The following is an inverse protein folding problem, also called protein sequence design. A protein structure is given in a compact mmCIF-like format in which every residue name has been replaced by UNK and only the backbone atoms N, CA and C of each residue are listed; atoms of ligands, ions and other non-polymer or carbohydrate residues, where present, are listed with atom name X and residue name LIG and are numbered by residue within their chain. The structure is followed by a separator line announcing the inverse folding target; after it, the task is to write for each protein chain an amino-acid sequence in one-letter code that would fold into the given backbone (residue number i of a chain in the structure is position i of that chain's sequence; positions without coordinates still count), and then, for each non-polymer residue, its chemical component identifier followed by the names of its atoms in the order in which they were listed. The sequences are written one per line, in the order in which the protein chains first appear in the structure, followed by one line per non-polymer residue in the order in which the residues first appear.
data_IF_462665904057
#
_entry.id   IF_462665904057
#
_cell.length_a   1.000
_cell.length_b   1.000
_cell.length_c   1.000
_cell.angle_alpha   90.00
_cell.angle_beta   90.00
_cell.angle_gamma   90.00
#
_symmetry.space_group_name_H-M   'P 1'
#
loop_
_entity.id
_entity.type
_entity.pdbx_description
1 polymer ?
#
# COMPACT_ATOMS: atom_id res chain seq x y z
N UNK A 1 -31.03 11.14 23.05
CA UNK A 1 -30.91 9.41 22.84
C UNK A 1 -29.95 8.15 22.94
N UNK A 2 -30.22 7.45 23.83
CA UNK A 2 -29.19 6.56 23.99
C UNK A 2 -28.60 5.72 23.10
N UNK A 3 -27.05 5.52 23.12
CA UNK A 3 -26.65 4.79 22.54
C UNK A 3 -26.49 3.84 23.02
N UNK A 4 -27.24 2.72 22.72
CA UNK A 4 -26.90 1.08 22.89
C UNK A 4 -26.14 0.73 21.36
N UNK A 5 -24.71 0.43 21.69
CA UNK A 5 -23.89 -0.21 21.24
C UNK A 5 -24.58 -2.03 21.62
N UNK A 6 -25.21 -2.43 20.42
CA UNK A 6 -25.44 -4.08 20.83
C UNK A 6 -23.83 -4.29 20.36
N UNK A 7 -23.74 -4.40 21.91
CA UNK A 7 -22.35 -6.07 21.78
C UNK A 7 -23.02 -7.12 21.44
N UNK A 8 -22.80 -7.43 20.40
CA UNK A 8 -22.94 -8.65 19.32
C UNK A 8 -22.22 -9.95 20.34
N UNK A 9 -23.03 -10.90 20.78
CA UNK A 9 -22.25 -12.39 21.69
C UNK A 9 -21.61 -13.26 20.91
N UNK A 10 -20.17 -12.53 20.85
CA UNK A 10 -19.23 -13.43 20.28
C UNK A 10 -18.31 -12.59 19.24
N UNK A 11 -18.32 -11.64 18.55
CA UNK A 11 -17.94 -10.96 17.48
C UNK A 11 -17.44 -9.33 18.07
N UNK A 12 -16.21 -9.19 18.91
CA UNK A 12 -15.57 -8.38 19.15
C UNK A 12 -15.80 -7.21 18.13
N UNK A 13 -16.87 -6.42 17.53
CA UNK A 13 -16.68 -5.81 16.58
C UNK A 13 -17.61 -4.41 17.02
N UNK A 14 -16.80 -3.52 16.86
CA UNK A 14 -17.51 -1.84 17.25
C UNK A 14 -18.01 -1.29 16.10
N UNK A 15 -19.33 -2.31 14.90
CA UNK A 15 -20.42 -1.80 14.55
C UNK A 15 -20.65 -0.96 14.46
N UNK A 16 -21.81 0.19 13.50
CA UNK A 16 -22.93 0.60 14.70
C UNK A 16 -23.68 -0.15 13.31
N UNK A 17 -25.38 0.32 13.77
CA UNK A 17 -26.16 -0.50 13.62
C UNK A 17 -26.57 -0.27 12.19
N UNK A 18 -26.01 0.81 11.30
CA UNK A 18 -26.20 1.17 10.04
C UNK A 18 -24.84 0.81 9.06
N UNK A 19 -23.85 0.52 9.88
CA UNK A 19 -22.58 -0.37 9.07
C UNK A 19 -23.19 -1.85 9.22
N UNK A 20 -24.06 -2.43 9.97
CA UNK A 20 -24.54 -4.24 9.96
C UNK A 20 -25.46 -4.13 8.91
N UNK A 21 -26.03 -2.87 8.90
CA UNK A 21 -27.11 -3.49 7.74
C UNK A 21 -26.70 -3.34 6.37
N UNK A 22 -25.46 -2.07 5.90
CA UNK A 22 -24.52 -2.28 4.45
C UNK A 22 -24.11 -3.38 4.79
N UNK A 23 -23.44 -4.43 5.64
CA UNK A 23 -22.97 -5.67 5.18
C UNK A 23 -24.06 -6.78 5.33
N UNK A 24 -24.97 -6.42 5.55
CA UNK A 24 -25.90 -7.43 5.77
C UNK A 24 -26.66 -7.10 3.94
N UNK A 25 -27.11 -6.31 3.79
CA UNK A 25 -27.50 -5.84 2.71
C UNK A 25 -26.68 -6.87 1.39
N UNK A 26 -24.96 -6.26 1.22
CA UNK A 26 -24.06 -6.75 0.50
C UNK A 26 -23.64 -8.39 0.67
N UNK A 27 -24.23 -9.40 1.57
CA UNK A 27 -24.12 -10.39 1.94
C UNK A 27 -25.39 -10.89 1.02
N UNK A 28 -26.44 -9.97 1.05
CA UNK A 28 -27.68 -10.84 0.60
C UNK A 28 -27.52 -10.56 -0.78
N UNK A 29 -27.25 -9.26 -1.17
CA UNK A 29 -27.27 -9.16 -2.73
C UNK A 29 -26.75 -9.37 -3.82
N UNK A 30 -25.10 -9.18 -3.21
CA UNK A 30 -23.89 -9.33 -4.02
C UNK A 30 -23.90 -10.79 -4.85
N UNK A 31 -23.71 -11.22 -6.05
CA UNK A 31 -23.46 -12.22 -6.61
C UNK A 31 -22.00 -12.49 -6.32
N UNK A 32 -21.70 -14.01 -6.60
CA UNK A 32 -20.34 -15.07 -6.06
C UNK A 32 -19.30 -14.31 -6.66
N UNK A 33 -19.51 -13.62 -7.89
CA UNK A 33 -18.48 -12.98 -8.28
C UNK A 33 -17.79 -11.62 -7.75
N UNK A 34 -18.86 -10.76 -7.29
CA UNK A 34 -18.50 -9.31 -6.70
C UNK A 34 -17.83 -9.74 -4.98
N UNK A 35 -18.63 -10.88 -4.43
CA UNK A 35 -18.41 -11.39 -3.17
C UNK A 35 -16.80 -11.64 -2.95
N UNK A 36 -16.22 -12.02 -4.05
CA UNK A 36 -14.74 -12.34 -4.32
C UNK A 36 -13.87 -10.57 -3.94
N UNK A 37 -14.43 -10.06 -4.16
CA UNK A 37 -13.90 -8.15 -3.78
C UNK A 37 -13.57 -8.37 -2.04
N UNK A 38 -14.32 -8.99 -1.57
CA UNK A 38 -14.19 -8.43 -0.07
C UNK A 38 -13.93 -9.85 0.71
N UNK A 39 -13.60 -10.93 0.34
CA UNK A 39 -13.26 -12.37 0.92
C UNK A 39 -12.85 -13.50 -0.36
N UNK A 40 -12.07 -14.84 0.24
CA UNK A 40 -11.76 -15.84 -0.42
C UNK A 40 -12.92 -16.30 -1.24
N UNK A 41 -12.56 -16.62 -2.49
CA UNK A 41 -13.27 -17.43 -3.54
C UNK A 41 -14.22 -18.89 -2.68
N UNK A 42 -13.54 -19.27 -1.60
CA UNK A 42 -14.33 -20.53 -1.03
C UNK A 42 -15.65 -19.78 -0.32
N UNK A 43 -15.09 -18.85 0.62
CA UNK A 43 -16.30 -18.17 1.48
C UNK A 43 -17.43 -17.58 0.56
N UNK A 44 -17.23 -17.12 -0.57
CA UNK A 44 -18.21 -16.38 -1.53
C UNK A 44 -18.97 -17.48 -1.99
N UNK A 45 -18.32 -19.08 -2.60
CA UNK A 45 -19.01 -19.92 -2.60
C UNK A 45 -20.21 -20.17 -1.25
N UNK A 46 -19.78 -20.24 0.03
CA UNK A 46 -20.33 -20.61 1.11
C UNK A 46 -21.57 -19.98 1.57
N UNK A 47 -21.16 -18.41 1.23
CA UNK A 47 -22.12 -17.36 1.21
C UNK A 47 -23.20 -17.52 0.23
N UNK A 48 -23.14 -18.04 -0.75
CA UNK A 48 -24.34 -18.03 -2.23
C UNK A 48 -24.70 -19.07 -1.55
N UNK A 49 -24.11 -20.19 -1.12
CA UNK A 49 -25.02 -21.98 -1.06
C UNK A 49 -25.46 -21.31 0.29
N UNK A 50 -25.27 -20.50 1.25
CA UNK A 50 -26.29 -20.93 3.01
C UNK A 50 -27.35 -19.70 1.82
N UNK A 51 -27.39 -18.54 0.71
CA UNK A 51 -28.57 -18.09 0.54
C UNK A 51 -29.48 -19.45 -0.21
N UNK A 52 -29.13 -19.87 -0.67
CA UNK A 52 -30.30 -20.93 -1.69
C UNK A 52 -30.73 -22.12 -0.65
N UNK A 53 -29.91 -22.12 0.10
CA UNK A 53 -30.24 -23.38 1.43
C UNK A 53 -30.99 -22.89 2.60
N UNK A 54 -30.56 -21.90 2.82
CA UNK A 54 -31.16 -21.34 4.51
C UNK A 54 -32.00 -19.74 4.13
N UNK A 55 -31.92 -19.62 3.25
CA UNK A 55 -32.53 -17.92 2.82
C UNK A 55 -31.68 -16.90 3.67
N UNK A 56 -31.83 -15.75 3.34
CA UNK A 56 -30.87 -14.63 3.33
C UNK A 56 -30.24 -14.61 5.15
N UNK A 57 -29.19 -14.00 4.88
CA UNK A 57 -28.58 -13.46 6.38
C UNK A 57 -29.41 -12.44 6.99
N UNK A 58 -30.17 -12.67 8.34
CA UNK A 58 -30.92 -12.07 9.53
C UNK A 58 -30.17 -11.25 10.06
N UNK A 59 -28.83 -11.90 10.41
CA UNK A 59 -27.62 -11.37 11.27
C UNK A 59 -26.27 -11.80 10.87
N UNK A 60 -25.18 -11.36 10.58
CA UNK A 60 -23.84 -11.40 10.63
C UNK A 60 -23.07 -12.34 11.40
N UNK A 61 -23.46 -12.52 12.16
CA UNK A 61 -23.10 -14.10 13.56
C UNK A 61 -23.23 -15.36 12.22
N UNK A 62 -24.48 -15.45 11.49
CA UNK A 62 -24.61 -16.38 10.92
C UNK A 62 -23.66 -17.15 10.18
N UNK A 63 -22.90 -16.05 9.23
CA UNK A 63 -21.80 -16.42 9.30
C UNK A 63 -20.80 -17.69 9.99
N UNK A 64 -20.58 -17.28 11.28
CA UNK A 64 -20.03 -18.39 12.05
C UNK A 64 -20.39 -19.72 11.95
N UNK A 65 -22.14 -20.12 11.32
CA UNK A 65 -22.58 -21.30 11.17
C UNK A 65 -21.68 -21.74 9.68
N UNK A 66 -20.94 -20.78 8.98
CA UNK A 66 -20.42 -22.07 7.58
C UNK A 66 -19.56 -22.67 8.14
N UNK A 67 -18.88 -23.41 7.33
CA UNK A 67 -17.73 -24.57 7.71
C UNK A 67 -16.64 -23.74 7.43
N UNK A 68 -15.78 -24.06 8.24
CA UNK A 68 -14.46 -23.28 9.10
C UNK A 68 -14.33 -22.35 8.71
N UNK A 69 -15.48 -21.14 9.22
CA UNK A 69 -15.20 -19.85 8.91
C UNK A 69 -15.08 -19.38 10.71
N UNK A 70 -13.55 -18.80 10.60
CA UNK A 70 -13.35 -18.22 11.64
C UNK A 70 -13.30 -16.74 11.74
N UNK A 71 -13.56 -16.27 13.30
CA UNK A 71 -14.13 -14.59 13.96
C UNK A 71 -13.27 -13.70 13.04
N UNK A 72 -12.09 -13.83 12.88
CA UNK A 72 -11.12 -13.35 12.50
C UNK A 72 -11.28 -13.20 11.06
N UNK A 73 -11.45 -14.13 9.68
CA UNK A 73 -12.25 -14.01 8.52
C UNK A 73 -13.21 -13.00 8.44
N UNK A 74 -14.95 -13.22 8.91
CA UNK A 74 -15.77 -12.81 9.21
C UNK A 74 -15.31 -11.41 9.37
N UNK A 75 -14.54 -10.57 10.53
CA UNK A 75 -14.00 -8.69 10.66
C UNK A 75 -13.39 -8.64 9.28
N UNK A 76 -12.67 -9.65 9.19
CA UNK A 76 -11.74 -8.82 7.95
C UNK A 76 -12.39 -8.63 6.43
N UNK A 77 -13.45 -9.52 6.67
CA UNK A 77 -14.96 -9.32 5.31
C UNK A 77 -16.05 -8.21 5.62
N UNK A 78 -16.08 -8.21 6.36
CA UNK A 78 -16.63 -6.68 7.29
C UNK A 78 -16.12 -5.91 6.94
N UNK A 79 -14.87 -5.45 7.40
CA UNK A 79 -13.68 -4.55 7.52
C UNK A 79 -13.62 -3.86 5.86
N UNK A 80 -13.37 -5.32 5.30
CA UNK A 80 -13.17 -4.88 3.47
C UNK A 80 -14.75 -4.20 3.02
N UNK A 81 -15.93 -5.27 3.84
CA UNK A 81 -17.19 -4.64 2.94
C UNK A 81 -17.37 -3.15 3.32
N UNK A 82 -17.26 -2.56 4.36
CA UNK A 82 -17.18 -1.47 5.33
C UNK A 82 -16.27 -0.40 4.84
N UNK A 83 -14.98 -0.54 4.75
CA UNK A 83 -13.70 0.08 4.12
C UNK A 83 -14.46 0.16 2.66
N UNK A 84 -14.84 -0.77 1.90
CA UNK A 84 -15.21 -0.78 0.42
C UNK A 84 -16.57 -0.24 0.37
N UNK A 85 -17.45 0.63 1.10
CA UNK A 85 -18.49 1.33 1.35
C UNK A 85 -18.95 1.59 -0.38
N UNK A 86 -17.99 1.66 -1.10
CA UNK A 86 -17.46 1.41 -2.83
C UNK A 86 -17.87 0.24 -3.09
N UNK A 87 -18.80 -0.39 -3.80
CA UNK A 87 -18.75 -1.37 -4.96
C UNK A 87 -18.59 -0.15 -6.19
N UNK A 88 -17.58 -1.15 -6.87
CA UNK A 88 -17.46 -0.52 -8.49
C UNK A 88 -18.88 0.37 -9.07
N UNK A 89 -19.89 -0.12 -8.61
CA UNK A 89 -21.30 -0.28 -9.58
C UNK A 89 -21.71 1.50 -8.31
N UNK A 90 -21.35 1.86 -7.21
CA UNK A 90 -22.06 3.00 -6.28
C UNK A 90 -21.43 4.04 -6.50
N UNK A 91 -19.90 4.02 -7.44
CA UNK A 91 -19.41 5.03 -7.59
C UNK A 91 -19.92 6.00 -8.53
N UNK A 92 -21.40 6.11 -9.25
CA UNK A 92 -21.82 6.81 -9.91
C UNK A 92 -22.39 7.60 -9.29
N UNK A 93 -22.71 7.48 -8.06
CA UNK A 93 -23.71 8.40 -7.69
C UNK A 93 -23.27 9.73 -6.54
N UNK A 94 -22.49 9.56 -5.61
CA UNK A 94 -21.71 11.23 -5.19
C UNK A 94 -20.50 11.27 -5.26
N UNK A 95 -20.01 12.74 -5.54
CA UNK A 95 -19.09 13.40 -5.19
C UNK A 95 -19.10 13.37 -3.85
N UNK A 96 -19.59 13.44 -3.34
CA UNK A 96 -19.07 13.41 -1.17
C UNK A 96 -18.87 12.11 -0.47
N UNK A 97 -19.28 11.15 -1.46
CA UNK A 97 -18.19 9.60 -0.86
C UNK A 97 -16.88 9.88 -0.86
N UNK A 98 -16.09 9.86 -2.27
CA UNK A 98 -14.97 10.22 -2.64
C UNK A 98 -14.25 11.03 -1.67
N UNK A 99 -14.65 12.26 -1.67
CA UNK A 99 -14.41 13.06 -0.76
C UNK A 99 -14.33 12.57 1.25
N UNK A 100 -15.27 11.76 1.55
CA UNK A 100 -15.21 11.25 2.82
C UNK A 100 -14.01 10.04 3.28
N UNK A 101 -13.72 9.09 1.96
CA UNK A 101 -12.94 8.33 1.35
C UNK A 101 -10.94 8.83 1.65
N UNK A 102 -11.10 10.08 0.75
CA UNK A 102 -9.79 10.66 0.71
C UNK A 102 -9.59 11.36 1.62
N UNK A 103 -10.73 12.20 2.67
CA UNK A 103 -10.07 12.83 4.00
C UNK A 103 -9.75 11.11 5.36
N UNK A 104 -10.80 10.00 5.01
CA UNK A 104 -10.22 9.28 5.89
C UNK A 104 -8.48 8.77 5.41
N UNK A 105 -7.91 8.51 4.59
CA UNK A 105 -6.81 7.90 3.69
C UNK A 105 -6.13 8.87 3.95
N UNK A 106 -6.07 10.45 3.90
CA UNK A 106 -5.52 11.62 4.32
C UNK A 106 -4.79 11.27 6.22
N UNK A 107 -6.24 10.89 6.53
CA UNK A 107 -5.61 10.53 7.96
C UNK A 107 -4.97 9.47 8.54
N UNK A 108 -4.63 9.13 7.17
CA UNK A 108 -3.59 7.80 7.74
C UNK A 108 -2.00 7.78 7.26
N UNK A 109 -1.66 9.11 6.72
CA UNK A 109 -0.49 9.82 6.80
C UNK A 109 0.40 10.08 8.37
N UNK A 110 1.40 9.96 7.96
CA UNK A 110 1.96 10.04 9.38
C UNK A 110 3.46 10.60 9.33
N UNK A 111 3.79 11.65 9.98
CA UNK A 111 3.15 12.56 10.66
C UNK A 111 2.15 13.26 9.44
N UNK A 112 0.95 13.93 9.68
CA UNK A 112 -0.13 14.71 8.70
C UNK A 112 0.82 15.57 8.26
N UNK A 113 0.49 15.61 7.03
CA UNK A 113 1.56 16.88 6.24
C UNK A 113 0.73 18.51 6.80
N UNK A 114 1.54 19.51 7.07
CA UNK A 114 1.12 20.91 7.39
C UNK A 114 0.24 21.50 5.77
N UNK A 115 -0.80 21.06 5.12
CA UNK A 115 -1.34 21.78 4.08
C UNK A 115 -0.92 23.22 3.53
N UNK A 116 -0.91 24.14 4.78
CA UNK A 116 -0.75 25.39 4.22
C UNK A 116 1.18 25.65 3.61
N UNK A 117 1.86 25.02 4.10
CA UNK A 117 2.62 24.76 3.10
C UNK A 117 2.83 23.82 1.72
N UNK A 118 1.74 23.51 1.34
CA UNK A 118 1.79 23.06 -0.04
C UNK A 118 0.72 23.95 -1.07
N UNK A 119 0.05 24.99 -0.34
CA UNK A 119 -0.60 26.23 -1.10
C UNK A 119 -0.12 27.31 -2.30
N UNK A 120 1.54 27.18 -1.26
CA UNK A 120 2.80 28.33 -1.47
C UNK A 120 3.60 27.63 -2.78
N UNK A 121 3.59 26.43 -3.02
CA UNK A 121 5.04 26.10 -3.22
C UNK A 121 4.29 25.08 -4.93
N UNK A 122 4.18 26.32 -5.93
CA UNK A 122 4.39 25.78 -7.57
C UNK A 122 5.36 24.63 -7.74
N UNK A 123 6.47 24.45 -6.91
CA UNK A 123 7.73 23.81 -6.90
C UNK A 123 8.31 23.29 -5.54
N UNK A 124 6.98 21.87 -5.30
CA UNK A 124 7.64 20.93 -4.00
C UNK A 124 8.26 20.03 -5.14
N UNK A 125 8.83 19.42 -4.45
CA UNK A 125 9.69 18.01 -4.50
C UNK A 125 8.97 16.69 -4.08
N UNK A 126 9.02 16.09 -3.87
CA UNK A 126 8.65 14.41 -3.69
C UNK A 126 9.11 13.37 -4.18
N UNK A 127 9.84 12.87 -2.89
CA UNK A 127 10.66 11.41 -3.50
C UNK A 127 9.53 10.28 -2.50
N UNK A 128 9.01 9.32 -3.90
CA UNK A 128 8.02 8.21 -3.12
C UNK A 128 9.69 7.03 -3.06
N UNK A 129 9.81 6.51 -1.80
CA UNK A 129 10.43 5.68 -1.36
C UNK A 129 10.03 4.01 -1.54
N UNK A 130 10.23 2.76 -1.79
CA UNK A 130 10.21 1.72 -1.97
C UNK A 130 11.55 1.12 -1.24
N UNK A 131 11.04 0.41 0.01
CA UNK A 131 12.44 -0.25 0.30
C UNK A 131 12.11 -1.56 0.39
N UNK A 132 13.01 -2.20 0.13
CA UNK A 132 13.22 -3.78 -0.33
C UNK A 132 14.73 -4.30 -0.06
N UNK A 133 14.61 -5.70 0.80
CA UNK A 133 15.96 -6.30 1.13
C UNK A 133 16.86 -6.02 0.02
N UNK A 134 16.34 -5.89 -1.11
CA UNK A 134 17.41 -6.24 -2.44
C UNK A 134 17.38 -5.32 -3.12
N UNK A 135 16.64 -4.17 -3.22
CA UNK A 135 17.24 -2.42 -2.86
C UNK A 135 16.27 -1.74 -2.81
N UNK A 136 16.60 0.04 -3.02
CA UNK A 136 15.68 0.70 -2.72
C UNK A 136 15.33 1.46 -3.67
N UNK A 137 13.59 1.57 -4.73
CA UNK A 137 13.73 1.71 -5.83
C UNK A 137 12.70 3.35 -4.86
N UNK A 138 13.16 4.36 -5.85
CA UNK A 138 12.70 5.91 -5.29
C UNK A 138 12.01 6.59 -6.80
N UNK A 139 11.41 6.98 -6.56
CA UNK A 139 10.50 7.95 -7.89
C UNK A 139 11.09 9.41 -7.19
N UNK A 140 11.34 10.65 -7.97
CA UNK A 140 11.79 11.71 -7.74
C UNK A 140 10.67 12.86 -8.71
N UNK A 141 9.56 13.08 -8.10
CA UNK A 141 8.29 13.93 -9.24
C UNK A 141 8.59 15.58 -8.68
N UNK A 142 8.21 16.60 -9.55
CA UNK A 142 7.71 17.84 -9.43
C UNK A 142 6.57 17.99 -9.95
N UNK A 143 5.46 18.56 -9.63
CA UNK A 143 4.36 18.33 -10.35
C UNK A 143 3.63 17.21 -11.25
N UNK A 144 3.78 17.21 -12.39
CA UNK A 144 3.09 16.22 -13.26
C UNK A 144 4.45 15.21 -13.64
N UNK A 145 5.60 15.88 -13.57
CA UNK A 145 6.63 15.56 -14.44
C UNK A 145 7.94 14.80 -13.17
N UNK A 146 8.45 13.45 -13.88
CA UNK A 146 9.34 12.44 -13.49
C UNK A 146 10.61 13.21 -13.37
N UNK A 147 11.13 13.67 -12.21
CA UNK A 147 12.18 13.79 -12.21
C UNK A 147 13.43 12.82 -12.47
N UNK A 148 13.52 11.99 -11.48
CA UNK A 148 13.94 11.01 -11.33
C UNK A 148 13.44 9.94 -11.20
N UNK A 149 13.99 8.31 -11.68
CA UNK A 149 13.44 7.27 -11.32
C UNK A 149 14.00 6.19 -11.49
N UNK A 150 15.24 5.44 -10.24
CA UNK A 150 16.23 4.50 -10.27
C UNK A 150 16.31 3.88 -9.15
N UNK A 151 16.62 2.57 -9.44
CA UNK A 151 16.72 1.99 -7.78
C UNK A 151 18.18 1.88 -7.11
N UNK A 152 18.61 2.19 -5.45
CA UNK A 152 19.97 2.48 -4.80
C UNK A 152 19.87 0.85 -5.20
N UNK A 153 21.07 0.12 -5.26
CA UNK A 153 21.24 -0.95 -4.68
C UNK A 153 21.68 -1.19 -3.25
N UNK A 154 21.10 -2.09 -2.15
CA UNK A 154 22.17 -2.34 -0.60
C UNK A 154 23.46 -2.80 -0.59
N UNK A 155 24.38 -1.92 -0.33
CA UNK A 155 25.61 -2.61 -0.20
C UNK A 155 25.80 -3.33 0.42
N UNK A 156 24.99 -3.60 1.94
CA UNK A 156 25.08 -4.44 2.51
C UNK A 156 25.36 -5.66 2.10
N UNK A 157 24.13 -5.97 0.83
CA UNK A 157 23.88 -7.31 0.47
C UNK A 157 25.86 -7.66 -0.65
N UNK A 158 26.20 -6.92 -1.00
CA UNK A 158 27.98 -7.10 -1.37
C UNK A 158 28.71 -7.11 -0.62
N UNK A 159 28.74 -6.89 0.74
CA UNK A 159 29.59 -6.82 1.57
C UNK A 159 29.68 -8.44 2.28
N UNK A 160 28.48 -8.59 2.67
CA UNK A 160 28.02 -10.23 2.83
C UNK A 160 28.28 -11.36 2.31
N UNK A 161 28.57 -10.90 0.48
CA UNK A 161 28.79 -11.70 -0.24
C UNK A 161 30.39 -12.21 -0.66
N UNK A 162 31.17 -10.83 -0.34
CA UNK A 162 32.62 -10.95 -0.45
C UNK A 162 33.08 -11.55 0.95
N UNK A 163 32.43 -11.87 2.14
CA UNK A 163 33.23 -12.41 3.34
C UNK A 163 32.65 -14.06 3.11
N UNK A 164 31.22 -14.26 2.72
CA UNK A 164 31.28 -15.50 2.24
C UNK A 164 32.05 -16.45 1.15
N UNK A 165 32.31 -15.82 0.22
CA UNK A 165 32.86 -16.41 -0.68
C UNK A 165 34.94 -16.99 -0.41
N UNK A 166 35.11 -16.52 0.65
CA UNK A 166 36.25 -16.97 1.37
C UNK A 166 36.21 -17.96 2.21
N UNK A 167 34.45 -18.83 2.22
CA UNK A 167 34.04 -19.91 2.92
C UNK A 167 33.27 -20.48 1.91
N UNK A 168 33.54 -21.20 0.99
CA UNK A 168 32.32 -21.79 0.06
C UNK A 168 31.32 -22.75 0.99
N UNK A 169 29.78 -22.12 0.07
CA UNK A 169 28.99 -22.93 0.37
C UNK A 169 27.40 -22.40 -0.15
N UNK A 170 26.63 -22.56 -0.87
CA UNK A 170 25.48 -22.80 -0.77
C UNK A 170 24.55 -21.27 -0.77
N UNK A 171 24.47 -20.49 -1.94
CA UNK A 171 24.05 -19.68 -1.98
C UNK A 171 22.13 -19.70 -1.55
N UNK A 172 22.17 -19.49 0.04
CA UNK A 172 20.64 -18.93 0.20
C UNK A 172 20.57 -17.51 0.61
N UNK A 173 19.99 -16.98 0.15
CA UNK A 173 19.38 -16.04 0.14
C UNK A 173 19.63 -15.18 1.91
N UNK A 174 20.99 -14.22 1.89
CA UNK A 174 21.59 -14.30 3.03
C UNK A 174 20.36 -13.43 3.73
N UNK A 175 19.41 -12.20 3.00
CA UNK A 175 18.81 -11.42 3.87
C UNK A 175 17.24 -11.82 4.29
N UNK A 176 17.01 -13.65 3.98
CA UNK A 176 15.65 -13.94 4.86
C UNK A 176 16.53 -15.14 6.39
N UNK A 177 17.99 -15.50 6.13
CA UNK A 177 18.28 -16.11 7.12
C UNK A 177 18.96 -15.67 8.13
N UNK A 178 19.48 -14.06 8.07
CA UNK A 178 20.60 -13.95 9.36
C UNK A 178 19.70 -12.29 9.64
N UNK A 179 20.18 -11.72 10.78
CA UNK A 179 20.29 -10.61 11.14
C UNK A 179 21.28 -9.79 10.19
N UNK A 180 21.38 -8.07 9.81
CA UNK A 180 22.11 -7.22 9.43
C UNK A 180 23.08 -7.25 10.84
N UNK A 181 24.21 -6.70 10.23
CA UNK A 181 25.14 -5.85 11.68
C UNK A 181 24.72 -4.92 11.43
N UNK A 182 24.47 -4.13 12.80
CA UNK A 182 23.95 -3.22 12.93
C UNK A 182 25.47 -1.90 12.09
N UNK A 183 26.73 -2.31 12.12
CA UNK A 183 27.84 -1.45 12.10
C UNK A 183 27.33 -1.30 9.83
N UNK A 184 27.13 -2.90 9.60
CA UNK A 184 27.30 -2.50 8.13
C UNK A 184 25.48 -1.62 7.80
N UNK A 185 24.75 -1.93 8.65
CA UNK A 185 23.71 -1.57 8.13
C UNK A 185 23.34 -0.06 8.10
N UNK A 186 24.95 0.56 9.05
CA UNK A 186 24.17 1.90 9.09
C UNK A 186 25.28 2.59 8.31
N UNK A 187 26.61 2.36 7.53
CA UNK A 187 27.29 2.39 7.02
C UNK A 187 26.84 2.30 5.41
N UNK A 188 25.76 1.23 5.13
CA UNK A 188 24.60 1.23 3.84
C UNK A 188 23.78 2.41 4.07
N UNK A 189 23.32 2.88 5.03
CA UNK A 189 22.34 3.56 5.14
C UNK A 189 22.75 4.90 4.82
N UNK A 190 23.87 5.12 5.64
CA UNK A 190 25.05 6.76 5.09
C UNK A 190 25.12 6.64 3.21
N UNK A 191 25.48 5.26 2.84
CA UNK A 191 25.65 5.22 1.38
C UNK A 191 24.47 5.72 0.38
N UNK A 192 23.58 5.12 0.87
CA UNK A 192 22.00 5.11 0.00
C UNK A 192 21.66 6.65 0.13
N UNK A 193 21.49 7.05 1.78
CA UNK A 193 21.35 8.59 1.63
C UNK A 193 21.93 9.65 1.12
N UNK A 194 23.29 9.49 0.88
CA UNK A 194 23.97 10.27 -0.06
C UNK A 194 23.62 10.43 -1.66
N UNK A 195 22.96 8.67 -2.22
CA UNK A 195 22.57 8.43 -3.46
C UNK A 195 21.13 9.09 -3.71
N UNK A 196 20.19 8.88 -2.56
CA UNK A 196 19.09 9.95 -2.75
C UNK A 196 19.16 10.93 -2.76
N UNK A 197 18.37 12.10 -3.99
CA UNK A 197 18.27 12.92 -4.17
C UNK A 197 17.37 14.04 -3.03
N UNK A 198 18.00 14.92 -3.13
CA UNK A 198 17.47 15.71 -2.11
C UNK A 198 15.92 16.40 -2.94
N UNK A 199 15.16 16.50 -1.74
CA UNK A 199 13.49 16.35 -1.88
C UNK A 199 13.02 17.16 -0.72
N UNK A 200 11.92 17.99 -0.70
CA UNK A 200 10.68 18.50 0.27
C UNK A 200 10.49 17.60 1.10
N UNK A 201 9.98 16.93 0.34
CA UNK A 201 9.14 15.26 1.53
C UNK A 201 9.46 14.39 0.56
N UNK A 202 9.80 13.20 1.70
CA UNK A 202 10.22 11.93 1.40
C UNK A 202 8.60 11.04 2.08
N UNK A 203 8.32 10.30 1.19
CA UNK A 203 6.99 9.13 1.32
C UNK A 203 7.77 8.10 1.27
N UNK A 204 7.17 7.21 2.38
CA UNK A 204 7.73 5.77 2.67
C UNK A 204 5.96 5.11 2.92
N UNK A 205 6.58 3.73 2.85
CA UNK A 205 5.10 2.78 3.75
C UNK A 205 5.65 2.18 4.92
N UNK A 206 4.76 2.77 5.82
CA UNK A 206 4.28 2.01 7.43
C UNK A 206 4.88 0.82 6.97
N UNK A 207 5.88 0.25 7.74
CA UNK A 207 6.03 -1.06 8.44
C UNK A 207 5.00 -2.05 8.37
N UNK A 208 4.62 -3.56 7.70
CA UNK A 208 3.51 -4.05 8.21
C UNK A 208 3.89 -4.36 9.65
N UNK A 209 2.62 -4.76 10.47
CA UNK A 209 2.96 -5.85 12.07
C UNK A 209 3.74 -6.67 11.72
N UNK A 210 4.06 -6.88 12.83
CA UNK A 210 5.41 -8.18 12.55
C UNK A 210 4.60 -9.58 13.46
N UNK A 211 4.16 -10.69 13.31
CA UNK A 211 3.47 -11.44 14.02
C UNK A 211 4.28 -12.19 14.82
N UNK A 212 4.26 -13.11 15.87
CA UNK A 212 5.45 -14.34 16.30
C UNK A 212 6.20 -15.05 16.05
N UNK A 213 4.39 -15.70 14.95
CA UNK A 213 4.90 -16.84 14.18
C UNK A 213 4.92 -16.66 12.62
N UNK A 214 5.31 -15.29 12.18
CA UNK A 214 5.80 -14.87 11.11
C UNK A 214 7.00 -15.89 10.44
N UNK A 215 6.96 -16.72 9.55
CA UNK A 215 7.74 -17.31 8.40
C UNK A 215 8.83 -16.25 8.22
N UNK A 216 8.86 -14.74 8.05
CA UNK A 216 9.37 -14.01 7.56
C UNK A 216 10.01 -13.24 8.59
N UNK A 217 10.01 -13.29 9.65
CA UNK A 217 9.96 -12.67 10.67
C UNK A 217 11.45 -11.73 10.59
N UNK A 218 12.25 -12.66 10.35
CA UNK A 218 14.32 -12.24 10.33
C UNK A 218 13.75 -11.14 9.30
N UNK A 219 13.31 -11.37 8.11
CA UNK A 219 13.32 -10.46 6.52
C UNK A 219 12.69 -9.37 7.36
N UNK A 220 11.32 -9.18 7.93
CA UNK A 220 10.77 -8.11 8.31
C UNK A 220 11.98 -7.03 9.38
N UNK A 221 12.34 -7.71 10.44
CA UNK A 221 13.15 -7.00 11.37
C UNK A 221 14.31 -6.25 10.20
N UNK A 222 14.51 -7.00 9.70
CA UNK A 222 15.97 -6.68 8.62
C UNK A 222 15.07 -5.33 8.22
N UNK A 223 13.94 -5.34 7.25
CA UNK A 223 13.99 -4.84 6.77
C UNK A 223 13.12 -3.28 7.67
N UNK A 224 12.65 -3.73 8.81
CA UNK A 224 12.68 -2.54 9.42
C UNK A 224 13.42 -2.03 10.07
N UNK A 225 14.84 -2.34 10.77
CA UNK A 225 16.03 -1.51 10.82
C UNK A 225 16.62 -1.02 9.94
N UNK A 226 16.66 -1.22 8.52
CA UNK A 226 16.23 -0.65 7.72
C UNK A 226 16.13 0.96 7.33
N UNK A 227 14.58 0.56 7.18
CA UNK A 227 13.76 1.54 7.09
C UNK A 227 14.19 2.85 8.39
N UNK A 228 14.53 2.01 9.66
CA UNK A 228 14.66 3.57 10.98
C UNK A 228 15.83 3.96 10.79
N UNK A 229 16.53 3.54 10.14
CA UNK A 229 18.29 3.79 9.89
C UNK A 229 18.19 4.59 8.95
N UNK A 230 17.61 4.65 7.68
CA UNK A 230 17.62 5.40 6.60
C UNK A 230 17.11 6.44 7.17
N UNK A 231 15.84 6.32 7.60
CA UNK A 231 14.80 7.39 7.67
C UNK A 231 15.40 8.38 9.05
N UNK A 232 15.99 7.72 10.19
CA UNK A 232 17.16 8.70 11.23
C UNK A 232 17.70 9.27 10.23
N UNK A 233 18.80 8.79 9.37
CA UNK A 233 19.62 9.70 8.70
C UNK A 233 19.31 10.62 7.96
N UNK A 234 18.09 10.23 7.08
CA UNK A 234 17.74 11.35 6.43
C UNK A 234 16.83 12.50 7.37
N UNK A 235 16.58 11.93 8.63
CA UNK A 235 15.53 13.57 9.74
C UNK A 235 16.97 13.92 9.92
N UNK A 236 18.05 13.48 10.31
CA UNK A 236 18.98 14.27 10.86
C UNK A 236 19.47 14.94 9.63
N UNK A 237 19.46 14.94 8.24
CA UNK A 237 19.77 15.67 7.34
C UNK A 237 18.36 17.03 7.33
N UNK A 238 17.51 16.99 8.05
CA UNK A 238 16.68 17.87 8.05
C UNK A 238 15.50 17.36 6.69
N UNK A 239 15.43 16.22 6.12
CA UNK A 239 14.56 15.40 5.66
C UNK A 239 13.22 16.03 6.35
N UNK A 240 12.01 16.56 5.53
CA UNK A 240 10.48 16.30 6.06
C UNK A 240 9.92 14.69 5.34
N UNK A 241 9.58 13.65 5.95
CA UNK A 241 9.31 12.44 5.80
C UNK A 241 8.03 12.08 6.27
N UNK A 242 6.36 11.68 5.58
CA UNK A 242 5.64 11.07 5.65
C UNK A 242 5.55 9.37 5.91
N UNK A 243 4.89 8.81 6.54
CA UNK A 243 4.59 7.55 6.04
C UNK A 243 2.93 7.48 5.44
N UNK A 244 3.30 6.65 4.33
CA UNK A 244 1.67 6.12 3.99
C UNK A 244 1.54 4.61 5.08
N UNK A 245 0.42 4.23 5.61
CA UNK A 245 0.08 3.09 5.56
C UNK A 245 -0.10 2.25 4.60
N UNK A 246 0.07 1.05 4.53
CA UNK A 246 0.28 0.08 3.74
C UNK A 246 -0.81 -0.40 2.55
N UNK A 247 -2.06 -0.02 3.36
CA UNK A 247 -3.06 -0.27 2.18
C UNK A 247 -3.47 1.01 1.79
N UNK A 248 -2.96 2.26 1.91
CA UNK A 248 -3.23 3.31 0.89
C UNK A 248 -3.18 3.40 -0.16
N UNK A 249 -1.94 2.85 -0.73
CA UNK A 249 -1.57 2.75 -1.87
C UNK A 249 -3.03 1.39 -2.80
N UNK A 250 -3.17 0.55 -1.85
CA UNK A 250 -3.71 -0.55 -1.95
C UNK A 250 -5.28 -0.38 -2.51
N UNK A 251 -5.79 0.59 -1.92
CA UNK A 251 -7.19 1.68 -1.69
C UNK A 251 -6.95 2.45 -3.21
N UNK A 252 -5.89 3.01 -3.51
CA UNK A 252 -6.36 4.12 -4.21
C UNK A 252 -5.76 3.71 -5.80
N UNK A 253 -5.29 2.94 -5.53
CA UNK A 253 -5.03 2.57 -7.37
C UNK A 253 -5.63 0.52 -7.55
N UNK A 254 -6.32 -0.28 -6.43
CA UNK A 254 -6.98 -1.14 -6.47
C UNK A 254 -5.98 -2.27 -6.97
N UNK A 255 -4.84 -2.18 -5.56
CA UNK A 255 -3.62 -3.18 -5.98
C UNK A 255 -4.20 -4.66 -5.08
N UNK A 256 -5.65 -4.87 -4.70
CA UNK A 256 -6.08 -5.85 -4.12
C UNK A 256 -7.40 -5.98 -4.26
N UNK A 257 -7.73 -7.41 -4.76
CA UNK A 257 -8.52 -7.88 -5.56
C UNK A 257 -8.80 -9.46 -4.50
N UNK A 258 -9.99 -9.06 -3.01
CA UNK A 258 -9.85 -9.89 -2.20
C UNK A 258 -8.78 -9.88 -1.19
N UNK A 259 -8.02 -11.27 -1.21
CA UNK A 259 -6.73 -11.45 -0.44
C UNK A 259 -5.68 -11.32 -1.30
N UNK A 260 -6.06 -11.45 -2.47
CA UNK A 260 -4.76 -11.41 -3.43
C UNK A 260 -4.48 -10.02 -3.82
N UNK A 261 -2.70 -9.80 -3.92
CA UNK A 261 -2.23 -8.54 -4.77
C UNK A 261 -1.96 -8.41 -5.97
N UNK A 262 -2.81 -7.49 -6.62
CA UNK A 262 -2.58 -7.44 -8.07
C UNK A 262 -1.67 -6.47 -8.17
N UNK A 263 -0.34 -6.88 -9.27
CA UNK A 263 0.58 -6.52 -9.57
C UNK A 263 0.86 -4.71 -10.44
N UNK A 264 1.20 -4.03 -9.57
CA UNK A 264 1.71 -2.73 -9.68
C UNK A 264 1.61 -2.84 -11.60
N UNK A 265 2.64 -3.39 -12.18
CA UNK A 265 2.43 -2.94 -13.41
C UNK A 265 1.22 -3.84 -14.60
N UNK A 266 0.56 -4.59 -13.65
CA UNK A 266 -0.75 -4.14 -14.64
C UNK A 266 -1.86 -3.24 -14.12
N UNK A 267 -1.57 -2.59 -13.10
CA UNK A 267 -2.53 -1.09 -12.78
C UNK A 267 -1.78 0.21 -13.52
N UNK A 268 -0.38 0.31 -13.47
CA UNK A 268 0.43 1.11 -14.46
C UNK A 268 0.43 1.19 -15.88
N UNK A 269 -0.12 1.67 -16.79
CA UNK A 269 0.46 2.00 -18.25
C UNK A 269 1.65 2.24 -18.30
N UNK A 270 2.59 2.05 -18.88
CA UNK A 270 3.85 3.20 -19.08
C UNK A 270 3.96 3.05 -20.91
N UNK A 271 3.69 4.00 -21.07
CA UNK A 271 3.65 4.84 -22.94
C UNK A 271 4.90 4.63 -23.53
N UNK A 272 5.91 4.76 -23.94
CA UNK A 272 7.01 4.68 -24.37
C UNK A 272 6.61 6.11 -25.53
N UNK A 273 6.00 5.35 -26.40
CA UNK A 273 5.90 7.05 -27.24
C UNK A 273 5.44 8.06 -26.88
N UNK A 274 4.74 8.24 -25.91
CA UNK A 274 4.37 9.35 -25.87
C UNK A 274 4.55 9.68 -24.75
N UNK A 275 5.88 8.85 -23.91
CA UNK A 275 6.88 9.27 -22.63
C UNK A 275 5.45 9.59 -21.22
N UNK A 276 4.47 8.71 -21.48
CA UNK A 276 3.63 8.88 -20.37
C UNK A 276 3.81 8.04 -19.19
N UNK A 277 3.93 7.91 -18.14
CA UNK A 277 2.88 6.96 -17.20
C UNK A 277 1.73 7.23 -16.65
N UNK A 278 0.92 6.57 -17.35
CA UNK A 278 -0.87 6.72 -16.51
C UNK A 278 -1.08 5.48 -15.62
N UNK A 279 -2.07 5.95 -14.60
CA UNK A 279 -2.29 5.23 -13.52
C UNK A 279 -3.76 5.72 -13.77
N UNK A 280 -4.54 5.08 -12.76
CA UNK A 280 -6.52 5.29 -12.46
C UNK A 280 -6.15 5.53 -11.11
N UNK A 281 -7.19 6.59 -10.66
CA UNK A 281 -6.62 6.29 -8.88
C UNK A 281 -8.66 6.14 -8.51
N UNK A 282 -8.89 5.62 -7.74
CA UNK A 282 -9.72 4.96 -7.21
C UNK A 282 -11.02 4.44 -8.30
N UNK A 283 -10.49 3.51 -9.37
CA UNK A 283 -11.18 3.16 -10.23
C UNK A 283 -11.82 4.34 -11.44
N UNK A 284 -11.30 5.71 -10.70
CA UNK A 284 -12.43 6.49 -11.55
C UNK A 284 -12.13 6.91 -12.85
N UNK A 285 -12.48 7.65 -13.49
CA UNK A 285 -12.14 8.44 -15.23
C UNK A 285 -11.17 9.51 -14.84
N UNK A 286 -10.75 9.50 -13.82
CA UNK A 286 -8.82 10.49 -13.31
C UNK A 286 -7.92 9.80 -14.06
N UNK A 287 -7.77 9.46 -15.39
CA UNK A 287 -6.12 9.58 -15.43
C UNK A 287 -4.92 10.51 -14.97
N UNK A 288 -4.18 9.71 -13.97
CA UNK A 288 -3.19 10.35 -13.98
C UNK A 288 -1.68 10.35 -14.75
N UNK A 289 -1.72 11.51 -15.31
CA UNK A 289 -0.40 11.70 -16.19
C UNK A 289 0.62 12.04 -15.51
N UNK A 290 1.62 11.26 -15.89
CA UNK A 290 3.28 11.53 -15.45
C UNK A 290 3.91 11.93 -16.70
N UNK A 291 4.42 12.97 -16.68
CA UNK A 291 5.45 12.80 -18.11
C UNK A 291 7.24 12.39 -17.77
N UNK A 292 7.62 11.70 -18.18
CA UNK A 292 9.02 10.75 -18.22
C UNK A 292 9.93 11.35 -19.26
N UNK A 293 10.97 11.48 -18.68
CA UNK A 293 12.48 11.84 -19.39
C UNK A 293 12.80 10.86 -20.21
N UNK A 294 13.86 10.70 -21.47
CA UNK A 294 14.17 10.09 -21.94
C UNK A 294 15.07 8.61 -21.30
N UNK A 295 15.79 9.35 -20.31
CA UNK A 295 17.01 8.86 -19.58
C UNK A 295 15.99 8.08 -18.27
N UNK A 296 14.65 8.03 -17.95
CA UNK A 296 14.29 7.62 -17.19
C UNK A 296 13.63 6.47 -18.00
N UNK A 297 12.76 6.67 -18.83
CA UNK A 297 12.37 5.62 -19.71
C UNK A 297 13.36 4.68 -20.05
N UNK A 298 14.51 4.84 -20.72
CA UNK A 298 15.31 3.51 -21.33
C UNK A 298 16.04 3.15 -19.90
N UNK A 299 15.78 3.89 -18.65
CA UNK A 299 16.45 2.58 -17.47
C UNK A 299 15.02 1.87 -16.95
N UNK A 300 14.03 2.43 -16.95
CA UNK A 300 12.62 1.54 -16.71
C UNK A 300 12.80 0.43 -17.96
N UNK A 301 12.96 0.53 -19.31
CA UNK A 301 12.86 -0.77 -20.19
C UNK A 301 13.76 -1.62 -20.04
N UNK A 302 15.23 -1.27 -19.67
CA UNK A 302 16.17 -2.17 -19.14
C UNK A 302 15.85 -2.78 -17.60
N UNK A 303 15.08 -2.13 -16.95
CA UNK A 303 15.10 -2.79 -15.59
C UNK A 303 14.30 -4.36 -15.52
N UNK A 304 14.87 -5.06 -14.58
CA UNK A 304 14.15 -6.49 -14.25
C UNK A 304 12.95 -6.23 -13.73
N UNK A 305 12.08 -7.72 -13.86
CA UNK A 305 10.57 -6.94 -13.80
C UNK A 305 10.57 -6.53 -12.05
N UNK A 306 11.20 -7.22 -11.58
CA UNK A 306 11.44 -6.51 -9.68
C UNK A 306 11.75 -5.40 -9.49
N UNK A 307 12.53 -5.24 -10.74
CA UNK A 307 13.19 -3.91 -10.73
C UNK A 307 11.93 -2.46 -11.22
N UNK A 308 11.05 -3.09 -12.34
CA UNK A 308 10.28 -2.50 -12.34
C UNK A 308 8.91 -2.21 -11.26
N UNK A 309 8.37 -3.12 -10.56
CA UNK A 309 7.95 -3.01 -9.69
C UNK A 309 8.53 -2.49 -8.36
N UNK A 310 9.46 -2.33 -8.07
CA UNK A 310 9.94 -1.27 -6.89
C UNK A 310 10.19 0.12 -7.48
N UNK A 311 10.45 0.44 -8.47
CA UNK A 311 10.15 1.60 -9.46
C UNK A 311 8.78 1.92 -9.26
N UNK A 312 7.41 1.55 -9.81
CA UNK A 312 6.02 1.57 -10.10
C UNK A 312 5.98 1.92 -8.38
N UNK A 313 5.93 0.82 -7.40
CA UNK A 313 5.78 1.11 -5.93
C UNK A 313 5.81 2.59 -5.60
N UNK A 314 7.32 2.51 -5.66
CA UNK A 314 8.12 4.13 -5.22
C UNK A 314 7.54 5.47 -6.01
N UNK A 315 6.74 5.49 -6.95
CA UNK A 315 5.81 6.42 -7.69
C UNK A 315 4.92 6.19 -7.11
N UNK A 316 3.60 5.26 -6.96
CA UNK A 316 2.39 5.36 -6.60
C UNK A 316 2.66 5.82 -4.87
N UNK A 317 3.43 5.50 -4.49
CA UNK A 317 3.74 6.08 -3.10
C UNK A 317 3.72 8.07 -3.32
N UNK A 318 4.42 8.61 -4.26
CA UNK A 318 4.24 9.85 -4.42
C UNK A 318 3.22 10.51 -4.75
N UNK A 319 2.15 9.87 -6.02
CA UNK A 319 0.66 10.12 -6.81
C UNK A 319 -0.05 9.88 -4.89
N UNK A 320 0.25 8.88 -4.78
CA UNK A 320 -0.67 8.57 -3.22
C UNK A 320 -0.89 9.84 -2.47
N UNK A 321 0.46 9.93 -2.13
CA UNK A 321 0.43 11.36 -1.49
C UNK A 321 0.21 12.30 -1.89
N UNK A 322 0.54 12.67 -3.05
CA UNK A 322 0.05 14.09 -3.75
C UNK A 322 -1.47 14.34 -3.68
N UNK A 323 -2.12 13.20 -4.01
CA UNK A 323 -3.50 13.26 -4.36
C UNK A 323 -4.40 13.45 -3.65
N UNK A 324 -3.91 12.66 -2.16
CA UNK A 324 -4.24 13.02 -0.69
C UNK A 324 -4.08 14.43 -0.68
N UNK A 325 -3.34 15.27 -0.50
CA UNK A 325 -2.93 16.52 0.35
C UNK A 325 -3.70 17.30 -0.90
N UNK A 326 -3.59 17.13 -2.66
CA UNK A 326 -4.51 18.07 -3.51
C UNK A 326 -6.20 17.91 -2.98
N UNK A 327 -7.18 16.64 -2.85
CA UNK A 327 -8.17 16.52 -2.31
C UNK A 327 -8.27 17.23 -1.26
N UNK A 328 -7.64 17.15 -0.23
CA UNK A 328 -8.08 17.88 1.20
C UNK A 328 -7.78 19.94 1.10
N UNK A 329 -6.82 20.20 0.62
CA UNK A 329 -7.13 21.56 0.18
C UNK A 329 -8.06 21.59 -1.12
N UNK A 330 -8.54 20.59 -1.96
CA UNK A 330 -9.98 21.00 -3.03
C UNK A 330 -9.45 21.41 -4.16
N UNK A 331 -8.43 21.10 -4.54
CA UNK A 331 -7.94 21.80 -5.90
C UNK A 331 -7.51 20.66 -6.92
#
# INVERSE_FOLDING_TARGET
MSRRALQSVGLNMVISPEEIDKVLDKLNTLPEKELFNYTSKKMSRMIVKFRNEKGLFERVEQLLNLEKVEKRHIQKMCDSMLLTGLSPMLLNQDNNSNKSLSRKLFGSIIPKPDINKFEDSLDTTFVGLHLSLQGIGYSMKLNDELLEWKIVDLPILEIEKAQKTKNSIKIVDPSATAYFEHKNLFDSCQIIAEKLPKADYYIVEEPAPIFQKDPYMKAKINLMNLRTTLLTILKARNATIHALKTNVPDILFNLKQGNESISVQEKVKVNYSDKLVTMKILDEKVDQEILLHDSDKKYFEEASRVNKEYLLLSLLKTVAFEYLCKEIMGI
#
